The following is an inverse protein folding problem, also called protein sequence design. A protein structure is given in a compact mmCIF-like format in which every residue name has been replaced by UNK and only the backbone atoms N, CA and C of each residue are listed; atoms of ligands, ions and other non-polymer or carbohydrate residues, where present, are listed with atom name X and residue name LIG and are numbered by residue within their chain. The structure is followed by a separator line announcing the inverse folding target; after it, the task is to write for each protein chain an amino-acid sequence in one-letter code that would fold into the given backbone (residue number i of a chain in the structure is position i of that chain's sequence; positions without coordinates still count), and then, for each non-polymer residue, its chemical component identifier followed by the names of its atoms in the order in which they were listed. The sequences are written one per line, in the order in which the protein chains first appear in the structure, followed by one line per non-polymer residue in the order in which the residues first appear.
data_IF_339143476323
#
_entry.id   IF_339143476323
#
_cell.length_a   1.000
_cell.length_b   1.000
_cell.length_c   1.000
_cell.angle_alpha   90.00
_cell.angle_beta   90.00
_cell.angle_gamma   90.00
#
_symmetry.space_group_name_H-M   'P 1'
#
loop_
_entity.id
_entity.type
_entity.pdbx_description
1 polymer ?
#
# COMPACT_ATOMS: atom_id res chain seq x y z
N UNK A 1 -14.03 -15.38 19.39
CA UNK A 1 -14.72 -14.25 19.92
C UNK A 1 -13.71 -12.80 19.16
N UNK A 2 -12.93 -12.33 19.69
CA UNK A 2 -11.63 -11.92 19.41
C UNK A 2 -11.83 -11.89 17.81
N UNK A 3 -11.83 -12.59 16.74
CA UNK A 3 -11.41 -12.28 15.65
C UNK A 3 -12.94 -11.98 14.85
N UNK A 4 -14.27 -12.24 15.55
CA UNK A 4 -15.21 -11.40 14.89
C UNK A 4 -15.19 -9.86 15.19
N UNK A 5 -15.05 -9.33 16.24
CA UNK A 5 -15.06 -7.93 16.64
C UNK A 5 -13.67 -7.22 15.97
N UNK A 6 -12.70 -7.91 15.65
CA UNK A 6 -11.61 -6.73 14.67
C UNK A 6 -12.45 -7.37 13.47
N UNK A 7 -12.97 -8.29 12.55
CA UNK A 7 -13.77 -8.10 11.44
C UNK A 7 -14.68 -7.11 11.13
N UNK A 8 -15.39 -6.94 12.53
CA UNK A 8 -16.04 -5.83 12.51
C UNK A 8 -15.77 -4.16 12.39
N UNK A 9 -14.50 -4.00 13.41
CA UNK A 9 -13.88 -2.72 13.35
C UNK A 9 -13.34 -2.58 12.15
N UNK A 10 -12.34 -3.57 11.33
CA UNK A 10 -11.72 -3.52 10.32
C UNK A 10 -12.79 -2.14 8.89
N UNK A 11 -14.22 -3.62 9.46
CA UNK A 11 -15.63 -3.38 8.12
C UNK A 11 -16.13 -2.05 8.95
N UNK A 12 -16.03 -1.71 9.74
CA UNK A 12 -16.78 -0.46 10.18
C UNK A 12 -15.93 0.70 9.96
N UNK A 13 -14.41 0.47 9.73
CA UNK A 13 -13.05 1.29 9.77
C UNK A 13 -13.56 2.11 8.05
N UNK A 14 -13.31 0.78 7.03
CA UNK A 14 -13.61 0.66 5.53
C UNK A 14 -14.66 1.68 4.93
N UNK A 15 -15.60 1.40 6.01
CA UNK A 15 -17.48 2.04 5.25
C UNK A 15 -17.24 2.77 5.63
N UNK A 16 -16.98 3.69 7.14
CA UNK A 16 -16.68 4.85 6.89
C UNK A 16 -15.63 5.80 6.01
N UNK A 17 -15.05 5.57 5.31
CA UNK A 17 -14.19 6.01 4.79
C UNK A 17 -14.93 6.63 3.59
N UNK A 18 -15.50 7.83 3.13
CA UNK A 18 -15.62 7.78 1.57
C UNK A 18 -14.99 7.26 0.75
N UNK A 19 -16.23 7.24 -0.50
CA UNK A 19 -15.58 6.81 -1.72
C UNK A 19 -14.62 8.36 -2.14
N UNK A 20 -14.50 9.21 -2.06
CA UNK A 20 -14.19 10.40 -2.40
C UNK A 20 -12.73 10.18 -1.57
N UNK A 21 -12.63 10.35 -0.40
CA UNK A 21 -11.42 10.03 0.25
C UNK A 21 -10.86 8.70 -0.27
N UNK A 22 -11.05 7.48 -0.49
CA UNK A 22 -10.44 6.17 -1.00
C UNK A 22 -9.75 6.98 -2.24
N UNK A 23 -10.31 7.41 -3.17
CA UNK A 23 -9.87 7.81 -4.62
C UNK A 23 -8.62 8.64 -4.57
N UNK A 24 -9.07 9.83 -3.45
CA UNK A 24 -8.15 10.68 -3.39
C UNK A 24 -6.70 10.31 -2.86
N UNK A 25 -6.21 9.28 -2.38
CA UNK A 25 -5.07 8.49 -1.63
C UNK A 25 -4.45 7.83 -2.83
N UNK A 26 -5.46 7.02 -3.62
CA UNK A 26 -4.87 6.08 -4.91
C UNK A 26 -4.11 6.80 -6.07
N UNK A 27 -5.21 7.88 -6.26
CA UNK A 27 -5.13 8.18 -7.75
C UNK A 27 -3.64 8.26 -8.14
N UNK A 28 -2.88 9.59 -7.28
CA UNK A 28 -0.85 9.80 -8.23
C UNK A 28 -0.83 8.55 -8.01
N UNK A 29 -0.51 7.40 -7.27
CA UNK A 29 0.05 6.61 -6.73
C UNK A 29 -0.17 5.35 -8.05
N UNK A 30 -1.38 5.63 -8.70
CA UNK A 30 -2.23 4.80 -9.84
C UNK A 30 -1.69 4.93 -10.87
N UNK A 31 -1.35 6.32 -11.08
CA UNK A 31 -0.54 6.44 -12.61
C UNK A 31 0.76 5.76 -12.94
N UNK A 32 1.76 6.21 -12.10
CA UNK A 32 2.82 5.60 -12.31
C UNK A 32 2.96 3.83 -11.87
N UNK A 33 1.86 3.36 -11.50
CA UNK A 33 1.64 1.89 -11.86
C UNK A 33 1.15 1.27 -13.28
N UNK A 34 0.32 1.83 -13.74
CA UNK A 34 -0.01 1.87 -15.14
C UNK A 34 0.77 1.85 -16.24
N UNK A 35 1.97 2.66 -15.85
CA UNK A 35 2.49 3.10 -16.78
C UNK A 35 3.79 1.85 -16.49
N UNK A 36 4.32 1.59 -15.27
CA UNK A 36 5.08 0.43 -15.52
C UNK A 36 4.42 -0.48 -15.59
N UNK A 37 3.16 -0.91 -15.77
CA UNK A 37 2.33 -1.90 -16.24
C UNK A 37 2.31 -2.35 -17.36
N UNK A 38 2.37 -1.22 -18.17
CA UNK A 38 2.64 -1.20 -19.89
C UNK A 38 3.61 -1.46 -20.16
N UNK A 39 4.90 -0.99 -19.66
CA UNK A 39 6.02 -1.37 -19.68
C UNK A 39 6.36 -2.87 -19.90
N UNK A 40 6.52 -3.66 -18.53
CA UNK A 40 6.76 -4.81 -17.97
C UNK A 40 5.38 -5.97 -18.47
N UNK A 41 3.96 -6.02 -18.72
CA UNK A 41 3.44 -6.66 -19.98
C UNK A 41 4.59 -6.82 -21.52
N UNK A 42 4.77 -5.50 -21.71
CA UNK A 42 5.48 -5.95 -23.44
C UNK A 42 7.40 -6.51 -23.14
N UNK A 43 8.05 -6.39 -21.83
CA UNK A 43 9.16 -6.59 -21.46
C UNK A 43 8.77 -8.30 -21.15
N UNK A 44 8.26 -8.66 -20.35
CA UNK A 44 7.95 -9.85 -19.78
C UNK A 44 6.74 -10.64 -20.29
N UNK A 45 5.79 -10.69 -21.08
CA UNK A 45 4.83 -11.16 -22.21
C UNK A 45 3.87 -11.34 -21.21
N UNK A 46 3.60 -10.37 -20.27
CA UNK A 46 2.27 -10.48 -18.93
C UNK A 46 1.46 -10.42 -19.23
N UNK A 47 0.54 -11.58 -19.31
CA UNK A 47 -1.15 -11.88 -19.65
C UNK A 47 -1.85 -10.52 -19.40
N UNK A 48 -3.09 -10.64 -19.89
CA UNK A 48 -4.02 -9.56 -18.94
C UNK A 48 -5.17 -10.29 -17.59
N UNK A 49 -5.35 -11.57 -17.33
CA UNK A 49 -5.53 -11.99 -16.34
C UNK A 49 -5.31 -11.69 -14.58
N UNK A 50 -5.86 -10.36 -14.85
CA UNK A 50 -5.99 -9.87 -13.32
C UNK A 50 -6.80 -10.36 -11.74
N UNK A 51 -5.87 -10.40 -10.82
CA UNK A 51 -6.75 -11.00 -9.68
C UNK A 51 -6.45 -9.43 -8.30
N UNK A 52 -7.71 -8.76 -8.13
CA UNK A 52 -7.29 -8.03 -7.12
C UNK A 52 -7.62 -8.61 -5.80
N UNK A 53 -7.02 -8.66 -4.73
CA UNK A 53 -7.11 -8.94 -3.32
C UNK A 53 -7.48 -8.10 -2.75
N UNK A 54 -8.41 -7.59 -1.55
CA UNK A 54 -8.88 -6.72 -0.75
C UNK A 54 -9.11 -5.37 -1.83
N UNK A 55 -10.22 -5.57 -2.53
CA UNK A 55 -10.32 -4.67 -3.75
C UNK A 55 -11.17 -3.44 -2.82
N UNK A 56 -11.98 -3.63 -1.99
CA UNK A 56 -12.21 -2.57 -1.61
C UNK A 56 -13.86 -2.37 -2.00
N UNK A 57 -13.39 -0.58 -2.64
CA UNK A 57 -14.78 0.22 -3.11
C UNK A 57 -14.64 -0.17 -4.62
N UNK A 58 -13.52 -0.60 -5.42
CA UNK A 58 -13.50 -1.59 -6.85
C UNK A 58 -12.58 -0.31 -7.54
N UNK A 59 -12.20 0.77 -7.18
CA UNK A 59 -11.90 1.76 -8.23
C UNK A 59 -10.76 0.76 -9.04
N UNK A 60 -9.79 0.45 -8.11
CA UNK A 60 -8.57 0.03 -9.30
C UNK A 60 -9.30 -0.96 -10.16
N UNK A 61 -10.06 -1.98 -9.90
CA UNK A 61 -10.35 -2.84 -10.50
C UNK A 61 -11.28 -2.08 -11.48
N UNK A 62 -11.92 -1.38 -11.23
CA UNK A 62 -12.70 -1.08 -12.80
C UNK A 62 -11.79 -0.13 -13.50
N UNK A 63 -10.74 0.56 -13.13
CA UNK A 63 -9.92 1.19 -14.05
C UNK A 63 -8.99 0.00 -14.55
N UNK A 64 -8.93 -1.68 -14.22
CA UNK A 64 -8.36 -2.24 -14.83
C UNK A 64 -8.94 -2.96 -15.56
N UNK A 65 -10.27 -3.07 -15.74
CA UNK A 65 -10.88 -3.21 -16.52
C UNK A 65 -11.54 -2.52 -17.33
N UNK A 66 -10.96 -1.05 -17.33
CA UNK A 66 -11.48 -0.23 -18.39
C UNK A 66 -9.99 -0.15 -19.69
N UNK A 67 -9.38 -0.82 -18.61
CA UNK A 67 -7.66 -0.73 -19.68
C UNK A 67 -7.74 -2.36 -20.22
N UNK A 68 -8.25 -3.31 -20.75
CA UNK A 68 -8.66 -4.88 -21.41
C UNK A 68 -8.17 -5.66 -20.27
N UNK A 69 -8.15 -5.73 -19.08
CA UNK A 69 -7.65 -6.87 -18.40
C UNK A 69 -8.91 -7.36 -17.82
N UNK A 70 -8.76 -8.90 -18.00
CA UNK A 70 -10.07 -9.94 -17.18
C UNK A 70 -9.70 -10.17 -15.86
N UNK A 71 -10.26 -9.16 -15.01
CA UNK A 71 -10.08 -8.73 -13.78
C UNK A 71 -11.25 -9.38 -13.12
N UNK A 72 -10.87 -10.26 -11.92
CA UNK A 72 -11.51 -11.11 -10.79
C UNK A 72 -10.91 -9.94 -9.42
N UNK A 73 -12.00 -9.28 -8.82
CA UNK A 73 -12.08 -8.52 -7.37
C UNK A 73 -12.29 -9.26 -6.42
N UNK A 74 -11.47 -9.24 -5.50
CA UNK A 74 -12.22 -10.18 -4.03
C UNK A 74 -12.01 -8.70 -2.55
N UNK A 75 -13.28 -9.44 -1.96
CA UNK A 75 -12.64 -9.07 -0.57
C UNK A 75 -13.78 -9.69 0.46
N UNK A 76 -13.05 -9.42 1.66
CA UNK A 76 -13.66 -10.65 3.04
C UNK A 76 -14.55 -10.05 3.68
N UNK A 77 -15.20 -8.71 2.74
CA UNK A 77 -16.23 -8.19 3.33
C UNK A 77 -17.15 -8.06 2.24
N UNK A 78 -18.63 -8.70 2.06
CA UNK A 78 -19.50 -8.10 1.29
C UNK A 78 -20.48 -7.27 1.27
N UNK A 79 -20.16 -6.52 1.95
CA UNK A 79 -20.89 -5.11 2.21
C UNK A 79 -19.87 -4.09 0.83
N UNK A 80 -18.76 -4.12 0.76
CA UNK A 80 -17.54 -3.33 0.33
C UNK A 80 -17.59 -3.90 -0.95
N UNK A 81 -18.18 -5.04 -1.54
CA UNK A 81 -18.58 -5.73 -2.65
C UNK A 81 -19.84 -5.57 -3.62
N UNK A 82 -20.97 -5.35 -2.49
CA UNK A 82 -21.89 -4.83 -3.22
C UNK A 82 -21.78 -3.51 -3.10
N UNK A 83 -21.02 -2.36 -2.52
CA UNK A 83 -20.73 -1.20 -2.43
C UNK A 83 -19.70 -1.39 -4.17
N UNK A 84 -19.02 -2.00 -4.57
CA UNK A 84 -17.94 -1.80 -5.77
C UNK A 84 -18.96 -2.17 -6.81
N UNK A 85 -20.15 -3.29 -6.61
CA UNK A 85 -21.04 -3.21 -7.44
C UNK A 85 -22.03 -2.21 -8.10
N UNK A 86 -22.57 -1.55 -7.04
CA UNK A 86 -23.34 -0.68 -7.59
C UNK A 86 -22.48 0.75 -7.80
N UNK A 87 -21.21 1.25 -7.66
CA UNK A 87 -20.30 1.98 -7.93
C UNK A 87 -19.36 1.83 -9.16
N UNK A 88 -19.62 0.72 -9.74
CA UNK A 88 -19.12 0.37 -10.67
C UNK A 88 -19.38 -1.09 -11.28
N UNK A 89 -21.01 -0.70 -11.80
CA UNK A 89 -21.77 -1.94 -12.79
C UNK A 89 -21.21 -2.51 -13.47
N UNK A 90 -20.34 -2.85 -14.20
CA UNK A 90 -19.25 -3.85 -14.94
C UNK A 90 -18.35 -4.65 -14.03
N UNK A 91 -18.53 -4.41 -12.63
CA UNK A 91 -17.92 -5.34 -11.67
C UNK A 91 -18.75 -6.34 -11.53
N UNK A 92 -20.00 -5.94 -12.29
CA UNK A 92 -20.78 -7.42 -11.62
C UNK A 92 -20.37 -8.62 -12.42
N UNK A 93 -20.30 -9.88 -11.73
CA UNK A 93 -19.85 -10.73 -12.26
C UNK A 93 -18.71 -11.24 -11.50
N UNK A 94 -17.74 -10.44 -11.75
CA UNK A 94 -16.49 -10.41 -11.20
C UNK A 94 -16.18 -10.36 -9.58
N UNK A 95 -16.70 -10.14 -9.30
CA UNK A 95 -16.77 -9.88 -7.76
C UNK A 95 -16.79 -10.78 -7.05
N UNK A 96 -15.86 -11.37 -5.42
CA UNK A 96 -16.26 -12.98 -5.27
C UNK A 96 -15.52 -12.56 -3.57
N UNK A 97 -15.94 -12.88 -3.02
CA UNK A 97 -16.11 -13.29 -1.62
C UNK A 97 -15.13 -13.74 -1.16
N UNK A 98 -13.52 -13.30 -0.58
CA UNK A 98 -12.32 -14.39 -0.01
C UNK A 98 -11.53 -13.42 0.78
N UNK A 99 -10.91 -14.37 1.73
CA UNK A 99 -9.91 -14.07 2.57
C UNK A 99 -9.12 -15.13 2.34
N UNK A 100 -7.69 -13.81 1.95
CA UNK A 100 -6.51 -14.49 1.42
C UNK A 100 -5.58 -15.00 2.62
N UNK A 101 -6.35 -14.99 4.05
CA UNK A 101 -5.83 -15.71 4.45
C UNK A 101 -6.24 -17.44 4.86
N UNK A 102 -7.38 -17.37 4.33
CA UNK A 102 -8.04 -19.19 4.39
C UNK A 102 -8.04 -19.25 3.43
N UNK A 103 -7.10 -21.36 3.62
CA UNK A 103 -6.91 -21.72 2.62
C UNK A 103 -7.93 -22.37 2.00
N UNK A 104 -8.97 -22.18 2.09
CA UNK A 104 -10.32 -23.04 1.41
C UNK A 104 -10.66 -21.58 0.03
N UNK A 105 -10.54 -20.43 0.42
CA UNK A 105 -10.89 -19.42 0.11
C UNK A 105 -9.99 -19.95 -1.45
N UNK A 106 -8.75 -19.48 -0.69
CA UNK A 106 -7.41 -19.83 -1.80
C UNK A 106 -7.77 -20.38 -2.66
N UNK A 107 -7.70 -21.81 -2.45
CA UNK A 107 -7.89 -22.92 -3.41
C UNK A 107 -9.32 -22.37 -4.22
N UNK A 108 -10.46 -22.33 -4.04
CA UNK A 108 -11.41 -21.59 -4.65
C UNK A 108 -10.51 -20.85 -5.46
N UNK A 109 -10.34 -20.06 -5.56
CA UNK A 109 -9.42 -19.06 -6.32
C UNK A 109 -8.23 -19.85 -7.39
N UNK A 110 -7.82 -20.46 -6.65
CA UNK A 110 -6.88 -21.28 -7.56
C UNK A 110 -7.58 -21.96 -8.65
N UNK A 111 -8.49 -22.75 -8.55
CA UNK A 111 -9.45 -23.27 -9.47
C UNK A 111 -9.68 -22.29 -10.48
N UNK A 112 -9.85 -20.64 -10.69
CA UNK A 112 -9.97 -19.28 -11.15
C UNK A 112 -9.30 -18.89 -12.13
N UNK A 113 -7.57 -19.69 -11.55
CA UNK A 113 -6.65 -19.25 -11.95
C UNK A 113 -6.03 -19.89 -12.97
N UNK A 114 -4.60 -19.82 -13.23
CA UNK A 114 -3.68 -19.10 -12.99
C UNK A 114 -4.23 -17.46 -13.56
N UNK A 115 -3.50 -16.29 -12.50
CA UNK A 115 -3.68 -14.73 -12.72
C UNK A 115 -2.17 -14.41 -12.91
N UNK A 116 -2.44 -13.57 -13.91
CA UNK A 116 -1.03 -13.12 -14.70
C UNK A 116 -0.19 -11.66 -13.88
N UNK A 117 -1.46 -11.25 -13.21
CA UNK A 117 -1.01 -10.28 -12.42
C UNK A 117 -2.06 -10.39 -11.31
N UNK A 118 -1.17 -10.29 -10.11
CA UNK A 118 -2.01 -10.75 -8.69
C UNK A 118 -1.52 -9.15 -7.87
N UNK A 119 -2.73 -8.16 -7.55
CA UNK A 119 -2.76 -7.32 -6.70
C UNK A 119 -3.09 -7.19 -5.52
N UNK A 120 -2.48 -6.71 -4.12
CA UNK A 120 -2.84 -6.74 -3.00
C UNK A 120 -2.37 -5.31 -2.50
N UNK A 121 -3.13 -4.08 -3.02
CA UNK A 121 -2.74 -2.70 -2.39
C UNK A 121 -3.84 -2.17 -1.31
N UNK A 122 -3.16 -1.53 -0.95
CA UNK A 122 -3.98 -0.39 0.26
C UNK A 122 -3.63 -1.43 2.01
N UNK A 123 -2.61 -1.78 1.96
CA UNK A 123 -1.81 -2.90 3.11
C UNK A 123 -2.96 -4.30 3.36
N UNK A 124 -3.30 -4.85 2.74
CA UNK A 124 -4.48 -6.46 2.96
C UNK A 124 -3.48 -6.90 3.67
N UNK A 125 -2.34 -7.44 3.48
CA UNK A 125 -0.87 -8.36 4.45
C UNK A 125 -0.98 -7.82 5.56
N UNK A 126 -1.05 -6.73 6.24
CA UNK A 126 -1.18 -5.75 7.36
C UNK A 126 -2.46 -6.37 7.80
N UNK A 127 -3.64 -6.76 7.42
CA UNK A 127 -4.16 -7.10 8.28
C UNK A 127 -4.42 -8.68 8.87
N UNK A 128 -3.10 -9.32 8.85
CA UNK A 128 -2.63 -10.82 9.35
C UNK A 128 -2.84 -10.37 10.94
N UNK A 129 -2.93 -11.35 11.64
CA UNK A 129 -3.11 -11.97 13.11
C UNK A 129 -1.58 -11.85 13.24
N UNK A 130 -0.96 -12.06 12.78
CA UNK A 130 0.60 -12.21 12.90
C UNK A 130 1.57 -12.11 12.18
N UNK A 131 2.73 -12.34 12.28
CA UNK A 131 3.90 -12.79 11.21
C UNK A 131 3.65 -13.87 10.25
N UNK A 132 2.84 -15.09 10.60
CA UNK A 132 3.24 -16.43 10.32
C UNK A 132 2.08 -16.48 9.28
N UNK A 133 1.12 -15.35 9.82
CA UNK A 133 -0.29 -15.58 9.05
C UNK A 133 -0.39 -14.58 7.18
N UNK A 134 0.83 -13.35 8.29
CA UNK A 134 1.15 -12.49 7.27
C UNK A 134 2.31 -13.18 5.84
N UNK A 135 3.30 -14.07 6.14
CA UNK A 135 4.21 -14.97 5.34
C UNK A 135 2.98 -16.30 4.73
N UNK A 136 2.12 -16.61 5.52
CA UNK A 136 1.39 -17.49 4.55
C UNK A 136 0.54 -16.85 3.63
N UNK A 137 -0.46 -15.62 3.56
CA UNK A 137 -0.95 -14.61 2.70
C UNK A 137 -0.39 -14.32 1.73
N UNK A 138 1.11 -13.88 2.18
CA UNK A 138 2.45 -13.55 0.76
C UNK A 138 2.13 -14.89 -0.12
N UNK A 139 2.34 -16.39 1.03
CA UNK A 139 3.01 -17.29 0.21
C UNK A 139 1.25 -17.71 -0.91
N UNK A 140 0.13 -17.37 -0.37
CA UNK A 140 -1.13 -17.63 -1.62
C UNK A 140 -1.25 -16.70 -2.02
N UNK A 141 -0.80 -15.18 -2.29
CA UNK A 141 -0.32 -14.33 -3.82
C UNK A 141 0.30 -15.09 -4.27
N UNK A 142 1.37 -15.50 -3.65
CA UNK A 142 2.44 -16.28 -5.07
C UNK A 142 1.86 -16.89 -5.71
N UNK A 143 0.93 -18.25 -4.79
CA UNK A 143 0.19 -19.73 -5.46
C UNK A 143 -0.97 -19.39 -6.56
N UNK A 144 -1.14 -18.18 -6.23
CA UNK A 144 -2.36 -17.74 -7.24
C UNK A 144 -1.66 -17.07 -8.68
N UNK A 145 -0.51 -16.77 -8.55
CA UNK A 145 0.42 -16.12 -10.06
C UNK A 145 0.48 -17.13 -10.92
N UNK A 146 0.42 -17.04 -11.97
CA UNK A 146 0.77 -17.73 -12.90
C UNK A 146 2.42 -17.71 -13.10
N UNK A 147 3.01 -18.80 -13.43
CA UNK A 147 4.71 -18.63 -14.24
C UNK A 147 4.74 -17.30 -14.90
N UNK A 148 5.87 -16.37 -14.56
CA UNK A 148 6.00 -15.14 -15.01
C UNK A 148 4.83 -14.00 -14.81
N UNK A 149 4.07 -13.99 -14.13
CA UNK A 149 3.43 -13.25 -13.02
C UNK A 149 3.77 -12.25 -12.26
N UNK A 150 3.03 -11.02 -12.42
CA UNK A 150 3.53 -9.78 -11.61
C UNK A 150 2.79 -9.75 -10.32
N UNK A 151 3.54 -9.80 -9.49
CA UNK A 151 2.71 -9.21 -7.94
C UNK A 151 2.45 -8.15 -7.87
N UNK A 152 1.50 -7.26 -7.11
CA UNK A 152 1.57 -5.85 -7.10
C UNK A 152 1.51 -5.98 -5.31
N UNK A 153 2.09 -5.42 -4.32
CA UNK A 153 2.13 -5.37 -3.27
C UNK A 153 1.84 -4.21 -2.40
N UNK A 154 1.56 -3.99 -1.64
CA UNK A 154 1.41 -2.40 -0.94
C UNK A 154 1.54 -2.96 0.61
N UNK A 155 2.62 -2.48 1.85
CA UNK A 155 2.82 -3.40 2.69
C UNK A 155 3.20 -2.00 3.65
N UNK A 156 2.67 -1.67 4.82
CA UNK A 156 3.03 -0.75 6.04
C UNK A 156 4.63 -1.83 6.93
N UNK A 157 5.07 -0.70 6.77
CA UNK A 157 6.58 -1.39 7.55
C UNK A 157 6.69 -0.64 8.85
N UNK A 158 6.85 -1.65 9.39
CA UNK A 158 7.30 -1.01 10.90
C UNK A 158 8.78 0.21 11.08
N UNK A 159 9.37 0.21 10.11
CA UNK A 159 10.73 1.52 10.18
C UNK A 159 9.99 2.54 9.81
N UNK A 160 8.77 2.49 9.09
CA UNK A 160 8.12 3.78 8.20
C UNK A 160 7.48 4.32 9.34
N UNK A 161 7.01 4.17 10.62
CA UNK A 161 6.55 4.18 11.99
C UNK A 161 7.69 5.01 12.69
N UNK A 162 8.91 4.62 13.20
CA UNK A 162 9.57 5.20 13.61
C UNK A 162 9.95 6.50 14.08
N UNK A 163 9.07 6.73 15.38
CA UNK A 163 9.22 8.36 15.83
C UNK A 163 7.34 8.64 15.35
N UNK A 164 7.09 8.06 15.16
CA UNK A 164 5.70 8.85 15.56
C UNK A 164 4.66 7.19 16.47
N UNK A 165 3.88 7.84 16.75
CA UNK A 165 2.75 7.06 17.56
C UNK A 165 2.31 5.96 17.29
N UNK A 166 2.78 4.29 16.49
CA UNK A 166 1.96 3.42 15.96
C UNK A 166 0.72 2.77 16.43
N UNK A 167 0.21 3.76 17.42
CA UNK A 167 -0.92 3.83 18.35
C UNK A 167 -2.32 3.14 17.64
N UNK A 168 -2.09 4.49 16.47
CA UNK A 168 -3.47 4.39 15.75
C UNK A 168 -4.21 3.93 14.73
N UNK A 169 -2.94 3.12 14.49
CA UNK A 169 -3.06 1.85 13.29
C UNK A 169 -2.84 0.66 13.96
N UNK A 170 -2.53 0.38 15.38
CA UNK A 170 -2.27 -0.94 15.63
C UNK A 170 -3.84 -1.40 15.95
N UNK A 171 -5.13 -0.99 16.08
CA UNK A 171 -6.47 -1.55 15.99
C UNK A 171 -6.45 -1.98 14.63
N UNK A 172 -6.22 -1.49 13.85
CA UNK A 172 -6.43 -1.41 12.29
C UNK A 172 -5.70 -2.78 11.73
N UNK A 173 -4.03 -2.40 11.82
CA UNK A 173 -3.20 -2.94 11.28
C UNK A 173 -2.25 -3.51 11.95
N UNK A 174 -2.11 -5.53 12.34
CA UNK A 174 -1.94 -5.65 12.94
C UNK A 174 -0.61 -6.22 13.29
N UNK A 175 -0.04 -6.05 11.88
CA UNK A 175 1.28 -6.57 11.71
C UNK A 175 2.04 -5.54 10.99
N UNK A 176 2.95 -5.12 11.18
CA UNK A 176 3.96 -4.58 10.78
C UNK A 176 5.40 -4.96 10.60
N UNK A 177 5.24 -5.61 9.45
CA UNK A 177 6.46 -6.33 9.45
C UNK A 177 7.90 -5.13 9.18
N UNK A 178 9.38 -6.02 9.32
CA UNK A 178 10.44 -5.25 9.22
C UNK A 178 10.79 -5.18 7.45
N UNK A 179 11.65 -4.07 7.50
CA UNK A 179 12.06 -4.57 6.01
C UNK A 179 12.72 -5.71 5.63
N UNK A 180 13.55 -6.30 6.77
CA UNK A 180 14.16 -7.78 5.98
C UNK A 180 13.47 -8.75 6.28
N UNK A 181 12.52 -8.78 6.92
CA UNK A 181 11.14 -9.85 7.26
C UNK A 181 10.39 -10.05 5.50
N UNK A 182 10.20 -8.57 4.91
CA UNK A 182 9.76 -8.27 3.67
C UNK A 182 10.68 -8.96 2.66
N UNK A 183 11.75 -8.58 2.82
CA UNK A 183 13.27 -8.88 1.94
C UNK A 183 12.92 -10.72 1.90
N UNK A 184 13.25 -11.01 3.26
CA UNK A 184 13.07 -12.55 3.20
C UNK A 184 12.21 -13.13 3.07
N UNK A 185 10.69 -12.63 2.80
CA UNK A 185 9.54 -13.36 1.62
C UNK A 185 9.65 -13.17 0.78
N UNK A 186 10.24 -12.11 -0.19
CA UNK A 186 10.50 -11.92 -1.44
C UNK A 186 11.64 -13.24 -2.09
N UNK A 187 12.61 -13.29 -1.17
CA UNK A 187 13.78 -14.17 -1.56
C UNK A 187 13.11 -15.75 -1.23
N UNK A 188 12.69 -16.42 -0.07
CA UNK A 188 12.08 -17.31 -0.19
C UNK A 188 11.14 -17.45 -1.00
N UNK A 189 10.02 -16.51 -1.35
CA UNK A 189 9.45 -16.83 -2.91
C UNK A 189 9.92 -16.63 -4.31
N UNK A 190 11.29 -16.77 -4.46
CA UNK A 190 12.19 -16.27 -5.36
C UNK A 190 11.58 -15.53 -6.40
N UNK A 191 11.11 -14.28 -5.95
CA UNK A 191 10.45 -13.59 -7.27
C UNK A 191 11.58 -12.28 -6.71
N UNK A 192 11.56 -11.67 -8.18
CA UNK A 192 12.38 -10.53 -8.81
C UNK A 192 11.81 -9.25 -8.05
N UNK A 193 12.13 -8.15 -7.47
CA UNK A 193 11.90 -7.37 -7.26
C UNK A 193 12.25 -6.60 -8.79
N UNK A 194 10.95 -5.44 -9.16
CA UNK A 194 11.20 -4.69 -10.64
C UNK A 194 11.10 -3.35 -10.06
N UNK A 195 10.31 -2.74 -8.89
CA UNK A 195 10.19 -1.67 -8.30
C UNK A 195 10.13 -2.03 -7.15
N UNK A 196 10.31 -0.58 -6.17
CA UNK A 196 9.99 -0.54 -4.70
C UNK A 196 9.68 1.23 -4.79
N UNK A 197 8.56 1.13 -4.25
CA UNK A 197 8.47 2.73 -4.05
C UNK A 197 8.03 2.80 -2.50
N UNK A 198 8.07 4.04 -2.53
CA UNK A 198 7.52 4.56 -1.02
C UNK A 198 6.26 5.45 -1.21
N UNK A 199 5.37 5.22 -1.12
CA UNK A 199 4.20 6.13 -1.06
C UNK A 199 3.58 6.90 0.00
N UNK A 200 3.28 7.94 -0.44
CA UNK A 200 3.33 8.86 0.53
C UNK A 200 1.91 9.22 0.99
N UNK A 201 0.95 8.75 1.81
CA UNK A 201 -0.68 9.16 2.14
C UNK A 201 -0.72 10.42 2.90
N UNK A 202 -1.09 11.48 1.98
CA UNK A 202 -1.50 12.58 2.74
C UNK A 202 -3.14 12.69 3.26
N UNK A 203 -3.26 12.06 4.35
CA UNK A 203 -4.77 12.38 5.22
C UNK A 203 -5.32 14.08 5.13
N UNK A 204 -6.60 14.15 4.69
CA UNK A 204 -7.01 15.44 4.96
C UNK A 204 -6.74 15.70 6.84
N UNK A 205 -6.75 16.51 6.99
CA UNK A 205 -6.33 17.13 8.58
C UNK A 205 -7.86 16.78 9.49
N UNK A 206 -7.91 15.52 9.79
CA UNK A 206 -9.02 15.15 10.70
C UNK A 206 -8.28 15.69 11.86
N UNK A 207 -9.61 16.38 13.34
CA UNK A 207 -9.34 16.49 14.29
C UNK A 207 -7.94 15.92 15.07
N UNK A 208 -8.48 14.49 14.62
CA UNK A 208 -7.68 12.96 15.10
C UNK A 208 -6.23 12.89 14.75
N UNK A 209 -5.49 13.60 13.45
CA UNK A 209 -4.40 13.49 13.31
C UNK A 209 -3.69 15.01 12.93
N UNK A 210 -2.57 14.97 13.54
CA UNK A 210 -1.70 16.42 13.42
C UNK A 210 -1.31 16.24 11.34
N UNK A 211 -1.68 17.83 10.86
CA UNK A 211 -1.68 17.90 9.44
C UNK A 211 -0.17 17.28 9.38
N UNK A 212 0.91 17.02 10.02
CA UNK A 212 2.46 16.25 9.60
C UNK A 212 2.30 14.92 9.57
N UNK A 213 1.22 14.51 9.72
CA UNK A 213 1.58 12.69 9.92
C UNK A 213 1.29 12.01 8.13
N UNK A 214 1.99 12.19 7.38
CA UNK A 214 2.67 11.10 5.83
C UNK A 214 2.49 9.60 6.58
N UNK A 215 1.10 9.04 6.14
CA UNK A 215 1.39 7.85 5.95
C UNK A 215 2.13 7.27 5.20
N UNK A 216 3.45 6.30 5.55
CA UNK A 216 4.10 5.57 4.14
C UNK A 216 3.72 4.03 4.33
N UNK A 217 3.74 3.64 2.78
CA UNK A 217 3.51 2.68 2.37
C UNK A 217 4.68 2.03 1.35
N UNK A 218 4.99 0.85 1.49
CA UNK A 218 6.03 0.42 0.75
C UNK A 218 5.22 -0.34 -1.01
N UNK A 219 5.21 0.04 -2.03
CA UNK A 219 4.45 -0.34 -3.01
C UNK A 219 6.06 -1.27 -3.66
N UNK A 220 5.81 -2.58 -3.81
CA UNK A 220 6.56 -3.77 -4.64
C UNK A 220 5.60 -4.27 -5.72
N UNK A 221 6.67 -4.16 -6.80
CA UNK A 221 6.30 -4.80 -8.26
C UNK A 221 7.21 -5.90 -8.14
N UNK A 222 6.85 -6.82 -8.27
CA UNK A 222 7.39 -8.64 -7.97
C UNK A 222 6.85 -9.10 -9.72
N UNK A 223 7.96 -9.63 -10.13
CA UNK A 223 8.04 -10.58 -10.82
C UNK A 223 8.64 -12.01 -10.72
N UNK A 224 7.39 -12.65 -10.90
CA UNK A 224 7.78 -14.78 -10.78
C UNK A 224 8.43 -14.97 -11.75
N UNK A 225 9.49 -15.46 -11.89
CA UNK A 225 10.58 -15.60 -12.77
C UNK A 225 10.12 -17.45 -13.05
N UNK A 226 10.14 -17.65 -14.21
CA UNK A 226 9.81 -19.33 -14.62
C UNK A 226 11.47 -19.81 -13.69
N UNK A 227 10.69 -21.07 -13.24
CA UNK A 227 11.84 -22.23 -12.87
C UNK A 227 12.68 -22.55 -13.36
N UNK A 228 14.33 -21.81 -13.76
CA UNK A 228 15.28 -22.21 -14.66
C UNK A 228 16.11 -21.19 -15.15
N UNK A 229 15.81 -19.81 -14.62
CA UNK A 229 16.80 -18.96 -14.82
C UNK A 229 17.35 -18.21 -13.19
N UNK A 230 18.77 -18.93 -12.80
CA UNK A 230 19.30 -18.42 -11.63
C UNK A 230 19.91 -16.89 -12.03
N UNK A 231 19.00 -16.49 -11.85
CA UNK A 231 19.38 -14.85 -11.91
C UNK A 231 20.10 -14.37 -10.81
N UNK A 232 20.91 -13.39 -10.63
CA UNK A 232 22.08 -13.29 -9.80
C UNK A 232 21.39 -11.89 -8.76
N UNK A 233 21.97 -12.12 -7.58
CA UNK A 233 21.87 -11.28 -6.43
C UNK A 233 21.05 -10.33 -6.37
N UNK A 234 19.38 -9.85 -6.80
CA UNK A 234 18.54 -8.35 -6.62
C UNK A 234 18.99 -8.05 -5.40
N UNK A 235 20.26 -7.04 -5.04
CA UNK A 235 19.93 -6.33 -3.20
C UNK A 235 19.34 -5.25 -3.41
N UNK A 236 18.15 -4.97 -2.53
CA UNK A 236 16.86 -4.32 -2.56
C UNK A 236 18.05 -2.88 -1.79
N UNK A 237 18.42 -2.37 -2.29
CA UNK A 237 19.16 -0.65 -2.40
C UNK A 237 18.24 0.01 -1.97
N UNK A 238 18.00 0.17 -0.56
CA UNK A 238 17.38 1.35 -0.14
C UNK A 238 17.47 2.58 -1.13
N UNK A 239 16.85 3.27 -1.63
CA UNK A 239 17.06 4.56 -2.46
C UNK A 239 16.69 5.46 -1.24
N UNK A 240 17.46 5.58 -0.13
CA UNK A 240 18.02 6.97 0.83
C UNK A 240 18.29 7.96 -0.12
N UNK A 241 17.34 8.64 -0.77
CA UNK A 241 17.83 9.83 -1.26
C UNK A 241 17.91 10.66 0.07
N UNK A 242 19.03 11.34 -0.26
CA UNK A 242 20.10 11.82 0.39
C UNK A 242 19.29 13.15 0.72
N UNK A 243 18.97 13.42 2.01
CA UNK A 243 18.36 14.83 2.47
C UNK A 243 19.32 15.83 1.44
N UNK A 244 18.89 17.03 0.96
CA UNK A 244 19.98 17.71 1.12
C UNK A 244 20.44 18.33 2.43
N UNK A 245 21.89 18.40 2.54
CA UNK A 245 21.89 18.92 4.11
C UNK A 245 22.28 20.30 4.14
N UNK A 246 20.69 20.98 4.53
CA UNK A 246 20.26 22.38 4.80
C UNK A 246 20.98 23.04 6.08
N UNK A 247 22.34 22.26 6.33
CA UNK A 247 22.72 23.16 7.22
C UNK A 247 24.11 23.78 6.37
N UNK A 248 23.67 24.98 5.58
CA UNK A 248 24.27 26.35 5.77
C UNK A 248 24.53 27.18 7.19
N UNK A 249 25.34 27.14 7.59
CA UNK A 249 25.90 27.98 9.38
C UNK A 249 25.62 29.14 8.49
N UNK A 250 24.63 29.61 9.00
CA UNK A 250 24.60 31.31 8.72
C UNK A 250 25.98 31.91 9.61
N UNK A 251 26.40 33.24 9.14
CA UNK A 251 27.50 33.91 9.08
C UNK A 251 26.97 34.53 10.92
N UNK A 252 27.94 34.57 11.33
CA UNK A 252 27.69 35.59 13.07
C UNK A 252 27.54 36.42 12.74
N UNK A 253 26.97 37.62 13.39
CA UNK A 253 26.53 38.79 12.61
C UNK A 253 27.34 39.40 13.75
N UNK A 254 28.74 40.09 13.42
CA UNK A 254 29.92 41.03 14.38
C UNK A 254 29.56 42.03 15.31
N UNK A 255 29.84 41.76 16.27
CA UNK A 255 29.64 43.08 17.48
C UNK A 255 30.19 44.21 16.61
N UNK A 256 29.72 45.43 16.46
CA UNK A 256 30.09 46.36 17.26
C UNK A 256 29.06 47.57 17.29
N UNK A 257 28.89 48.37 17.85
CA UNK A 257 28.90 50.00 18.64
C UNK A 257 27.56 49.79 18.73
N UNK A 258 27.15 50.05 20.02
CA UNK A 258 27.05 51.68 21.12
C UNK A 258 26.19 52.19 20.12
N UNK A 259 24.96 52.99 20.89
CA UNK A 259 24.54 54.33 21.03
C UNK A 259 23.51 54.28 21.21
N UNK A 260 22.58 54.82 22.06
CA UNK A 260 21.35 55.90 22.09
C UNK A 260 20.12 55.23 22.72
N UNK A 261 20.15 56.08 23.63
CA UNK A 261 18.76 55.94 24.33
C UNK A 261 18.10 57.11 23.80
N UNK A 262 16.93 57.61 23.50
CA UNK A 262 15.82 58.14 24.54
C UNK A 262 14.43 57.96 24.54
N UNK A 263 13.66 57.95 26.11
CA UNK A 263 12.46 58.35 26.42
C UNK A 263 10.92 58.27 25.62
N UNK A 264 10.57 57.71 27.02
CA UNK A 264 8.82 57.90 26.70
C UNK A 264 8.30 58.51 26.23
N UNK A 265 7.19 57.90 26.37
CA UNK A 265 5.77 58.64 26.06
C UNK A 265 4.62 57.57 26.39
N UNK A 266 3.93 57.96 27.90
CA UNK A 266 2.72 57.39 27.84
C UNK A 266 1.75 58.07 27.57
N UNK A 267 0.94 57.61 27.20
CA UNK A 267 -0.73 57.90 27.33
C UNK A 267 -1.49 56.81 27.02
N UNK A 268 -2.78 57.29 27.94
CA UNK A 268 -4.10 56.85 28.45
C UNK A 268 -5.56 56.68 27.26
N UNK A 269 -5.98 56.55 27.85
CA UNK A 269 -7.72 55.90 27.32
C UNK A 269 -7.94 55.78 25.70
N UNK A 270 -8.68 55.02 25.68
CA UNK A 270 -9.92 54.72 26.70
C UNK A 270 -10.85 53.10 26.02
#
# INVERSE_FOLDING_TARGET
MQDARRRQEIKAYYLGISADEITSYFTPAMFDLWESLGRYRSEHGIGARWLEVGGGMGDLAAAALDRGYDVLMTDVQSELLDSAAARHPRLRGRLERSDIFDRRDVAALAARGPFSIVAALGAVLNHARDHRELARGFGHLVALAAPSALLIVDVMLREMFAGHPATIWADIFHVLPGFDDLARLVRVSRLQVLEAHSLYHRYPPTPAFDAEFDERMLRLVLHQTPSGRRDSETTIRSSRRARPDSRRRAPSPSRDSAGARPATRRRRRA
#
